data_IF_415366137270
#
_entry.id   IF_415366137270
#
_cell.length_a   1.000
_cell.length_b   1.000
_cell.length_c   1.000
_cell.angle_alpha   90.00
_cell.angle_beta   90.00
_cell.angle_gamma   90.00
#
_symmetry.space_group_name_H-M   'P 1'
#
loop_
_entity.id
_entity.type
_entity.pdbx_description
1 polymer ?
#
# COMPACT_ATOMS: atom_id res chain seq x y z
N UNK A 1 16.10 -18.28 9.12
CA UNK A 1 17.01 -16.78 9.09
C UNK A 1 15.54 -16.10 8.88
N UNK A 2 15.45 -14.96 9.31
CA UNK A 2 14.54 -14.09 9.34
C UNK A 2 15.52 -12.42 9.13
N UNK A 3 14.92 -11.64 8.07
CA UNK A 3 15.42 -10.51 7.87
C UNK A 3 14.07 -9.48 7.22
N UNK A 4 14.27 -8.01 7.82
CA UNK A 4 13.09 -6.81 7.73
C UNK A 4 13.58 -6.40 6.73
N UNK A 5 13.30 -6.02 5.61
CA UNK A 5 13.44 -4.95 4.74
C UNK A 5 12.65 -3.51 4.79
N UNK A 6 13.39 -2.43 5.01
CA UNK A 6 12.70 -1.13 5.53
C UNK A 6 12.85 -0.15 5.12
N UNK A 7 12.23 0.97 4.86
CA UNK A 7 12.51 2.16 3.71
C UNK A 7 11.54 1.75 2.38
N UNK A 8 10.95 0.91 2.15
CA UNK A 8 10.11 0.69 1.35
C UNK A 8 8.94 1.31 1.12
N UNK A 9 8.60 1.55 -0.05
CA UNK A 9 7.17 2.43 -0.74
C UNK A 9 5.79 1.93 -0.94
N UNK A 10 5.14 2.53 -0.67
CA UNK A 10 3.62 1.58 0.18
C UNK A 10 3.24 1.39 -1.32
N UNK A 11 2.46 0.16 -2.11
CA UNK A 11 1.54 0.30 -3.17
C UNK A 11 2.44 -0.35 -4.50
N UNK A 12 3.71 -0.36 -3.63
CA UNK A 12 5.18 -0.83 -5.07
C UNK A 12 5.51 -2.47 -4.71
N UNK A 13 5.34 -2.99 -6.33
CA UNK A 13 6.00 -4.20 -6.28
C UNK A 13 7.40 -4.17 -6.21
N UNK A 14 7.85 -5.32 -5.11
CA UNK A 14 9.56 -5.71 -5.01
C UNK A 14 9.63 -7.06 -5.31
N UNK A 15 11.07 -7.34 -6.15
CA UNK A 15 11.28 -8.99 -6.13
C UNK A 15 12.13 -8.76 -5.50
N UNK A 16 12.39 -9.95 -4.45
CA UNK A 16 13.02 -10.75 -3.71
C UNK A 16 14.28 -11.47 -4.09
N UNK A 17 15.25 -11.29 -4.31
CA UNK A 17 16.49 -12.24 -4.59
C UNK A 17 16.66 -12.74 -3.37
N UNK A 18 17.12 -14.12 -2.81
CA UNK A 18 17.95 -14.72 -1.90
C UNK A 18 19.16 -15.84 -2.25
N UNK A 19 20.26 -15.76 -1.66
CA UNK A 19 20.98 -16.20 -2.48
C UNK A 19 21.82 -17.27 -0.67
N UNK A 20 22.40 -18.40 -0.89
CA UNK A 20 23.26 -18.72 -0.21
C UNK A 20 24.86 -18.37 -0.91
N UNK A 21 25.88 -18.09 -0.12
CA UNK A 21 27.03 -18.16 -0.19
C UNK A 21 28.25 -19.07 0.66
N UNK A 22 29.02 -19.74 0.00
CA UNK A 22 29.99 -20.17 0.39
C UNK A 22 31.29 -20.01 -0.18
N UNK A 23 32.54 -19.89 0.71
CA UNK A 23 33.90 -19.65 0.24
C UNK A 23 34.12 -18.85 -1.55
N UNK A 24 33.27 -17.62 -1.14
CA UNK A 24 32.94 -17.16 -2.49
C UNK A 24 32.12 -17.59 -3.72
N UNK A 25 31.48 -18.71 -3.65
CA UNK A 25 30.58 -19.15 -4.68
C UNK A 25 29.12 -18.81 -4.15
N UNK A 26 28.18 -18.63 -5.02
CA UNK A 26 26.85 -18.41 -4.89
C UNK A 26 25.92 -19.46 -5.36
N UNK A 27 24.82 -20.43 -4.52
CA UNK A 27 23.65 -20.78 -4.73
C UNK A 27 23.30 -19.63 -6.24
N UNK A 28 22.26 -20.68 -7.31
CA UNK A 28 20.92 -20.59 -7.73
C UNK A 28 20.11 -19.56 -6.67
N UNK A 29 19.20 -18.41 -6.67
CA UNK A 29 18.81 -17.45 -6.64
C UNK A 29 17.67 -18.08 -5.75
N UNK A 30 17.19 -17.73 -4.92
CA UNK A 30 15.32 -18.11 -4.75
C UNK A 30 14.79 -16.52 -4.65
N UNK A 31 13.69 -16.75 -5.24
CA UNK A 31 12.95 -15.14 -5.69
C UNK A 31 11.11 -15.80 -5.55
N UNK A 32 11.14 -13.90 -5.03
CA UNK A 32 9.72 -14.09 -4.56
C UNK A 32 9.08 -12.41 -4.90
N UNK A 33 8.06 -12.88 -5.40
CA UNK A 33 7.64 -11.27 -5.41
C UNK A 33 6.37 -10.81 -5.07
N UNK A 34 6.46 -9.47 -4.33
CA UNK A 34 5.30 -8.86 -3.70
C UNK A 34 4.82 -7.48 -3.41
N UNK A 35 3.82 -7.12 -3.55
CA UNK A 35 3.25 -6.20 -3.51
C UNK A 35 2.81 -5.43 -2.16
N UNK A 36 3.36 -4.26 -1.91
CA UNK A 36 3.30 -3.82 -0.65
C UNK A 36 1.75 -2.98 -0.64
N UNK A 37 0.89 -3.21 0.32
CA UNK A 37 -0.28 -2.27 0.84
C UNK A 37 -0.33 -0.67 -0.06
N UNK A 38 -1.10 -0.37 -0.37
CA UNK A 38 -1.40 1.15 -0.36
C UNK A 38 -1.46 1.79 0.34
N UNK A 39 -1.14 3.23 0.98
CA UNK A 39 -1.33 4.25 2.03
C UNK A 39 -2.54 4.22 2.15
N UNK A 40 -3.63 4.42 3.44
CA UNK A 40 -4.61 4.52 3.50
C UNK A 40 -4.63 6.05 2.85
N UNK A 41 -5.76 6.39 2.04
CA UNK A 41 -6.27 7.55 1.72
C UNK A 41 -6.37 8.32 3.29
N UNK A 42 -6.32 9.45 3.55
CA UNK A 42 -6.64 10.26 4.36
C UNK A 42 -7.57 11.90 4.00
N UNK A 43 -8.73 12.10 4.60
CA UNK A 43 -9.85 13.32 4.47
C UNK A 43 -9.20 14.27 4.03
N UNK A 44 -9.23 15.14 3.00
CA UNK A 44 -8.76 16.23 2.63
C UNK A 44 -8.69 17.05 3.32
N UNK A 45 -10.48 17.34 3.69
CA UNK A 45 -11.27 18.26 4.06
C UNK A 45 -12.50 17.86 5.23
N UNK A 46 -12.92 18.28 5.76
CA UNK A 46 -14.68 17.88 6.42
C UNK A 46 -15.38 17.63 5.40
N UNK A 47 -15.81 16.75 5.27
CA UNK A 47 -17.14 16.45 4.57
C UNK A 47 -18.49 17.41 4.69
N UNK A 48 -18.99 17.71 3.22
CA UNK A 48 -19.60 18.70 2.73
C UNK A 48 -20.94 17.96 2.44
N UNK A 49 -22.23 18.64 3.46
CA UNK A 49 -23.29 18.29 3.52
C UNK A 49 -24.65 18.95 2.86
N UNK A 50 -25.46 18.07 2.01
CA UNK A 50 -26.55 19.59 2.10
C UNK A 50 -27.97 18.53 2.48
N UNK A 51 -29.38 18.65 2.12
CA UNK A 51 -30.21 17.92 2.04
C UNK A 51 -30.39 16.03 1.76
N UNK A 52 -29.64 16.06 0.34
CA UNK A 52 -29.38 15.22 -0.63
C UNK A 52 -28.56 14.26 -0.79
N UNK A 53 -26.83 14.93 -0.39
CA UNK A 53 -25.75 15.12 -1.14
C UNK A 53 -24.68 15.35 0.16
N UNK A 54 -23.52 14.29 0.46
CA UNK A 54 -22.49 14.16 0.66
C UNK A 54 -21.37 14.20 -0.22
N UNK A 55 -20.59 15.48 -0.03
CA UNK A 55 -19.26 15.51 -0.72
C UNK A 55 -18.02 15.05 -0.13
N UNK A 56 -17.28 13.94 -0.62
CA UNK A 56 -15.87 13.66 0.43
C UNK A 56 -14.72 13.53 -0.59
N UNK A 57 -13.77 14.65 0.08
CA UNK A 57 -12.68 14.64 -0.34
C UNK A 57 -11.45 13.96 0.10
N UNK A 58 -10.65 13.04 -0.47
CA UNK A 58 -9.75 12.49 -0.14
C UNK A 58 -8.41 11.99 -0.65
N UNK A 59 -7.30 12.34 -0.39
CA UNK A 59 -6.53 11.84 -0.80
C UNK A 59 -4.94 10.12 -0.19
N UNK A 60 -4.43 10.14 -1.10
CA UNK A 60 -2.80 9.49 -0.42
C UNK A 60 -2.18 10.37 -0.50
N UNK A 61 -0.90 10.08 0.99
CA UNK A 61 -0.10 10.34 0.98
C UNK A 61 0.91 10.42 0.34
N UNK A 62 2.12 11.35 -0.49
CA UNK A 62 2.73 10.62 -1.63
C UNK A 62 4.07 9.61 -1.19
N UNK A 63 4.05 9.03 -2.05
CA UNK A 63 4.74 7.90 -2.41
C UNK A 63 3.76 6.46 -2.02
N UNK A 64 2.71 6.68 -2.55
CA UNK A 64 2.07 5.15 -2.91
C UNK A 64 1.49 5.45 -4.50
N UNK A 65 1.75 4.57 -5.07
CA UNK A 65 0.82 4.19 -6.80
C UNK A 65 -0.47 3.94 -6.30
N UNK A 66 -1.44 4.58 -6.50
CA UNK A 66 -2.58 4.59 -6.69
C UNK A 66 -3.52 4.61 -8.06
N UNK A 67 -4.03 3.47 -7.99
CA UNK A 67 -4.70 3.16 -9.80
C UNK A 67 -6.30 3.58 -9.42
N UNK A 68 -6.31 3.27 -7.85
CA UNK A 68 -8.43 3.46 -7.92
C UNK A 68 -8.61 3.72 -6.79
N UNK A 69 -10.01 3.83 -6.46
CA UNK A 69 -10.19 4.30 -4.80
C UNK A 69 -11.58 3.17 -4.81
N UNK A 70 -12.30 2.58 -4.11
CA UNK A 70 -13.63 2.48 -3.25
C UNK A 70 -14.05 3.17 -2.18
N UNK A 71 -15.06 3.28 -2.42
CA UNK A 71 -16.08 3.88 -1.57
C UNK A 71 -17.28 3.29 -1.53
N UNK A 72 -17.56 3.14 0.32
CA UNK A 72 -18.69 2.23 0.90
C UNK A 72 -19.26 3.72 1.39
N UNK A 73 -20.32 3.03 1.88
CA UNK A 73 -21.04 4.20 2.86
C UNK A 73 -22.39 2.88 2.86
N UNK A 74 -22.86 3.86 4.39
CA UNK A 74 -24.02 2.90 5.18
C UNK A 74 -24.95 3.98 6.06
N UNK A 75 -26.05 3.89 6.45
CA UNK A 75 -27.08 4.41 7.28
C UNK A 75 -26.68 4.36 8.24
N UNK A 76 -26.67 5.37 9.39
CA UNK A 76 -26.46 4.88 11.08
C UNK A 76 -28.48 4.66 10.80
N UNK A 77 -28.24 3.29 11.71
CA UNK A 77 -29.91 3.34 12.11
C UNK A 77 -29.53 2.59 14.09
N UNK A 78 -29.17 3.60 14.64
CA UNK A 78 -29.02 3.72 16.21
C UNK A 78 -30.19 4.05 16.41
#
# INVERSE_FOLDING_TARGET
>A
MSHTLTGLTNGQTYTISIVATTNGLSSAPVQATVGLVPSAPVLDSTPTVTTTTITISGSVPSGSVVTGYVVQWQRDTS
#
